data_IF_362910152172
#
_entry.id   IF_362910152172
#
_cell.length_a   1.000
_cell.length_b   1.000
_cell.length_c   1.000
_cell.angle_alpha   90.00
_cell.angle_beta   90.00
_cell.angle_gamma   90.00
#
_symmetry.space_group_name_H-M   'P 1'
#
loop_
_entity.id
_entity.type
_entity.pdbx_description
1 polymer ?
#
# COMPACT_ATOMS: atom_id res chain seq x y z
N UNK A 1 6.14 18.33 11.65
CA UNK A 1 5.53 17.77 13.11
C UNK A 1 4.47 16.30 12.70
N UNK A 2 5.65 15.11 13.60
CA UNK A 2 5.11 14.50 13.92
C UNK A 2 3.96 13.73 14.17
N UNK A 3 2.75 13.41 13.41
CA UNK A 3 1.55 12.64 13.59
C UNK A 3 2.03 11.24 13.92
N UNK A 4 2.72 11.14 14.76
CA UNK A 4 2.60 9.82 15.38
C UNK A 4 0.77 9.27 15.29
N UNK A 5 -0.02 8.22 14.43
CA UNK A 5 -1.32 8.29 15.67
C UNK A 5 -1.08 7.44 16.88
N UNK A 6 -1.65 8.60 17.30
CA UNK A 6 -1.85 8.28 18.92
C UNK A 6 -2.79 7.43 19.40
N UNK A 7 -2.68 6.63 19.75
CA UNK A 7 -3.80 5.85 20.44
C UNK A 7 -5.14 6.75 21.40
N UNK A 8 -5.90 6.87 20.37
CA UNK A 8 -7.08 7.73 21.17
C UNK A 8 -7.95 6.63 21.57
N UNK A 9 -7.17 6.12 22.90
CA UNK A 9 -8.54 5.22 24.07
C UNK A 9 -8.49 6.59 24.87
N UNK A 10 -9.87 6.45 25.22
CA UNK A 10 -10.32 7.17 26.49
C UNK A 10 -9.86 6.81 27.66
N UNK A 11 -9.76 7.39 28.70
CA UNK A 11 -9.18 6.79 30.43
C UNK A 11 -10.00 5.84 30.56
N UNK A 12 -11.56 5.76 30.44
CA UNK A 12 -12.45 4.29 30.89
C UNK A 12 -11.95 3.18 30.00
N UNK A 13 -11.45 3.58 28.77
CA UNK A 13 -10.87 2.24 28.34
C UNK A 13 -9.62 1.63 28.33
N UNK A 14 -8.68 2.91 28.38
CA UNK A 14 -7.66 2.12 29.26
C UNK A 14 -7.48 1.66 30.78
N UNK A 15 -8.66 2.02 31.74
CA UNK A 15 -8.84 1.64 32.76
C UNK A 15 -9.56 -0.27 32.52
N UNK A 16 -10.42 -0.06 31.43
CA UNK A 16 -10.97 -1.36 30.78
C UNK A 16 -9.91 -2.65 30.79
N UNK A 17 -9.08 -1.92 29.83
CA UNK A 17 -7.89 -2.95 29.31
C UNK A 17 -7.01 -3.30 30.52
N UNK A 18 -6.63 -2.57 30.97
CA UNK A 18 -5.79 -3.21 32.53
C UNK A 18 -6.42 -3.95 33.21
N UNK A 19 -7.82 -3.65 33.31
CA UNK A 19 -8.55 -4.70 34.40
C UNK A 19 -8.78 -6.22 33.61
N UNK A 20 -9.15 -6.42 32.54
CA UNK A 20 -8.70 -7.62 31.76
C UNK A 20 -7.13 -7.58 31.42
N UNK A 21 -6.34 -7.32 31.29
CA UNK A 21 -4.88 -7.86 31.36
C UNK A 21 -4.69 -8.06 32.71
N UNK A 22 -5.07 -7.71 33.71
CA UNK A 22 -4.88 -8.57 35.36
C UNK A 22 -5.34 -10.06 35.54
N UNK A 23 -6.74 -10.02 34.41
CA UNK A 23 -7.39 -11.32 34.57
C UNK A 23 -6.45 -12.29 33.88
N UNK A 24 -6.28 -12.11 32.51
CA UNK A 24 -5.37 -12.74 31.52
C UNK A 24 -4.15 -13.00 31.96
N UNK A 25 -3.71 -12.12 32.77
CA UNK A 25 -2.19 -12.69 33.28
C UNK A 25 -2.49 -13.96 35.02
N UNK A 26 -3.84 -13.55 34.94
CA UNK A 26 -4.16 -14.45 36.58
C UNK A 26 -4.18 -15.50 35.97
N UNK A 27 -5.33 -15.74 34.80
CA UNK A 27 -5.93 -16.94 34.08
C UNK A 27 -4.19 -17.60 33.38
N UNK A 28 -3.42 -17.21 32.87
CA UNK A 28 -2.46 -17.56 32.17
C UNK A 28 -1.44 -18.38 33.15
N UNK A 29 -1.41 -17.54 34.21
CA UNK A 29 -0.40 -18.38 35.20
C UNK A 29 -0.56 -19.78 35.88
N UNK A 30 -2.48 -20.06 36.57
CA UNK A 30 -2.75 -21.03 36.22
C UNK A 30 -2.86 -21.98 35.56
N UNK A 31 -3.20 -21.54 34.27
CA UNK A 31 -2.82 -22.67 33.18
C UNK A 31 -1.64 -22.92 33.02
N UNK A 32 -0.41 -21.80 32.97
CA UNK A 32 0.60 -22.76 33.25
C UNK A 32 0.84 -23.75 34.05
N UNK A 33 0.99 -22.99 35.92
CA UNK A 33 1.21 -24.33 36.69
C UNK A 33 0.20 -26.13 36.44
N UNK A 34 -1.12 -25.45 35.73
CA UNK A 34 -2.05 -26.71 35.94
C UNK A 34 -1.34 -27.68 34.26
N UNK A 35 -0.85 -27.22 33.33
CA UNK A 35 -0.23 -27.99 32.13
C UNK A 35 1.22 -28.39 32.06
N UNK A 36 1.93 -27.50 32.96
CA UNK A 36 3.86 -27.44 32.72
C UNK A 36 4.13 -28.66 33.48
N UNK A 37 4.16 -29.85 32.66
CA UNK A 37 4.84 -30.24 33.04
C UNK A 37 6.51 -30.75 33.96
N UNK A 38 7.01 -30.08 34.91
CA UNK A 38 8.44 -29.40 35.60
C UNK A 38 8.90 -30.25 36.86
N UNK A 39 10.06 -30.70 37.11
CA UNK A 39 10.49 -30.76 38.25
C UNK A 39 11.45 -29.44 38.67
N UNK A 40 11.56 -29.84 40.43
CA UNK A 40 11.43 -28.33 41.11
C UNK A 40 12.87 -27.52 40.55
N UNK A 41 13.88 -28.31 39.77
CA UNK A 41 15.07 -27.68 39.21
C UNK A 41 14.78 -26.90 37.83
N UNK A 42 13.40 -27.48 37.09
CA UNK A 42 12.81 -27.12 36.01
C UNK A 42 11.92 -25.23 36.17
N UNK A 43 11.37 -25.70 37.30
CA UNK A 43 10.99 -24.33 37.62
C UNK A 43 11.44 -23.19 38.48
N UNK A 44 12.76 -23.83 38.99
CA UNK A 44 14.22 -22.76 39.22
C UNK A 44 14.59 -21.99 38.20
N UNK A 45 14.62 -22.70 36.74
CA UNK A 45 15.02 -22.13 35.65
C UNK A 45 13.94 -21.16 34.99
N UNK A 46 12.74 -21.76 35.00
CA UNK A 46 11.52 -20.68 34.53
C UNK A 46 11.54 -19.42 35.34
N UNK A 47 11.93 -19.09 36.62
CA UNK A 47 12.30 -18.09 37.50
C UNK A 47 13.35 -17.26 37.27
N UNK A 48 14.72 -18.35 37.17
CA UNK A 48 16.21 -17.39 36.42
C UNK A 48 15.86 -16.80 35.40
N UNK A 49 15.46 -17.28 33.90
CA UNK A 49 14.75 -16.67 32.76
C UNK A 49 13.35 -15.74 32.73
N UNK A 50 13.32 -15.31 34.09
CA UNK A 50 11.79 -14.24 33.87
C UNK A 50 11.61 -13.32 33.32
N UNK A 51 12.65 -12.50 33.03
CA UNK A 51 12.71 -11.39 32.48
C UNK A 51 12.85 -11.83 30.64
N UNK A 52 13.01 -13.39 30.21
CA UNK A 52 12.76 -13.31 28.95
C UNK A 52 11.25 -13.59 28.96
N UNK A 53 10.92 -14.11 29.50
CA UNK A 53 9.55 -15.21 29.72
C UNK A 53 8.21 -13.56 29.61
N UNK A 54 8.46 -12.28 30.33
CA UNK A 54 8.24 -11.51 30.73
C UNK A 54 8.06 -10.62 29.23
N UNK A 55 9.41 -10.60 28.81
CA UNK A 55 9.35 -10.14 27.13
C UNK A 55 8.69 -10.63 26.41
N UNK A 56 8.62 -11.87 26.18
CA UNK A 56 8.20 -12.98 25.37
C UNK A 56 6.37 -12.67 25.30
N UNK A 57 5.94 -12.50 26.44
CA UNK A 57 4.53 -12.43 26.72
C UNK A 57 3.97 -11.03 26.63
N UNK A 58 5.08 -9.61 27.04
CA UNK A 58 4.72 -8.64 26.34
C UNK A 58 4.53 -8.61 24.82
N UNK A 59 5.59 -9.07 24.31
CA UNK A 59 5.14 -8.82 22.60
C UNK A 59 4.40 -9.55 22.37
N UNK A 60 3.57 -10.69 22.49
CA UNK A 60 2.32 -11.70 22.03
C UNK A 60 1.28 -10.39 23.11
N UNK A 61 1.23 -9.65 23.98
CA UNK A 61 0.29 -8.97 23.77
C UNK A 61 -0.07 -7.36 22.97
N UNK A 62 1.17 -7.24 22.77
CA UNK A 62 1.32 -6.15 21.83
C UNK A 62 0.69 -6.07 20.18
N UNK A 63 1.75 -7.96 19.97
CA UNK A 63 0.61 -7.94 18.60
C UNK A 63 -0.81 -8.22 18.72
N UNK A 64 -1.05 -9.31 19.86
CA UNK A 64 -2.29 -9.48 20.06
C UNK A 64 -3.63 -8.37 20.10
N UNK A 65 -3.28 -7.55 20.25
CA UNK A 65 -3.91 -5.96 20.98
C UNK A 65 -3.89 -5.41 20.05
N UNK A 66 -2.79 -5.17 18.82
CA UNK A 66 -3.30 -4.66 17.86
C UNK A 66 -4.14 -5.58 16.44
N UNK A 67 -3.98 -6.37 16.48
CA UNK A 67 -4.39 -7.52 15.73
C UNK A 67 -5.86 -7.21 16.25
N UNK A 68 -6.87 -7.59 17.18
CA UNK A 68 -7.91 -7.04 17.85
C UNK A 68 -8.34 -5.60 17.75
N UNK A 69 -7.96 -4.41 17.85
CA UNK A 69 -7.74 -3.27 17.76
C UNK A 69 -8.11 -2.54 16.34
N UNK A 70 -7.88 -3.45 14.99
CA UNK A 70 -8.02 -3.48 13.95
C UNK A 70 -9.68 -3.83 13.57
N UNK A 71 -10.34 -2.71 12.67
CA UNK A 71 -12.07 -2.97 12.47
C UNK A 71 -11.77 -4.01 11.62
N UNK A 72 -12.89 -4.54 11.56
CA UNK A 72 -13.27 -5.91 10.56
C UNK A 72 -14.20 -5.72 9.78
N UNK A 73 -14.75 -4.49 9.72
CA UNK A 73 -16.47 -3.57 9.58
C UNK A 73 -16.84 -3.53 7.76
N UNK A 74 -15.69 -4.23 7.00
CA UNK A 74 -15.73 -4.39 5.68
C UNK A 74 -15.34 -6.36 5.09
N UNK A 75 -15.65 -7.29 6.20
CA UNK A 75 -15.01 -8.53 5.77
C UNK A 75 -16.20 -8.82 5.06
N UNK A 76 -17.51 -8.79 4.73
CA UNK A 76 -18.11 -9.30 3.97
C UNK A 76 -18.02 -8.61 2.63
N UNK A 77 -16.83 -7.84 2.04
CA UNK A 77 -16.88 -7.01 0.88
C UNK A 77 -15.43 -7.89 0.38
N UNK A 78 -15.44 -9.08 0.46
CA UNK A 78 -14.73 -10.47 -0.19
C UNK A 78 -15.03 -11.41 -0.88
N UNK A 79 -14.55 -11.48 -2.39
CA UNK A 79 -15.13 -12.79 -2.89
C UNK A 79 -14.11 -13.35 -3.64
N UNK A 80 -13.82 -14.42 -3.81
CA UNK A 80 -12.93 -15.55 -4.37
C UNK A 80 -12.48 -15.54 -5.61
N UNK A 81 -10.90 -14.95 -5.24
CA UNK A 81 -11.06 -14.70 -6.99
C UNK A 81 -9.58 -15.70 -7.49
N UNK A 82 -9.78 -16.36 -8.72
CA UNK A 82 -8.11 -16.91 -8.93
C UNK A 82 -7.39 -16.67 -10.26
N UNK A 83 -7.98 -15.57 -10.50
CA UNK A 83 -7.49 -14.26 -11.70
C UNK A 83 -5.70 -14.12 -10.82
N UNK A 84 -5.11 -13.94 -12.27
CA UNK A 84 -3.34 -14.06 -11.89
C UNK A 84 -3.00 -13.01 -12.81
N UNK A 85 -1.66 -12.86 -12.89
CA UNK A 85 -1.01 -12.05 -14.04
C UNK A 85 -0.85 -13.28 -15.08
N UNK A 86 -0.68 -12.27 -16.44
CA UNK A 86 -0.04 -12.51 -17.56
C UNK A 86 1.08 -13.34 -17.51
N UNK A 87 0.74 -14.41 -18.40
CA UNK A 87 2.44 -15.43 -18.34
C UNK A 87 3.47 -14.58 -18.82
N UNK A 88 3.23 -13.55 -19.89
CA UNK A 88 4.11 -12.77 -20.02
C UNK A 88 4.83 -11.94 -19.25
N UNK A 89 4.04 -11.38 -18.23
CA UNK A 89 4.45 -10.41 -17.24
C UNK A 89 5.82 -11.24 -16.27
N UNK A 90 6.35 -10.87 -16.61
CA UNK A 90 7.91 -10.66 -15.81
C UNK A 90 8.51 -8.86 -14.62
N UNK A 91 8.62 -9.35 -13.74
CA UNK A 91 9.41 -8.34 -13.09
C UNK A 91 10.48 -7.83 -13.75
N UNK A 92 10.96 -6.51 -14.26
CA UNK A 92 11.99 -5.80 -14.82
C UNK A 92 12.70 -6.31 -14.14
N UNK A 93 14.29 -6.21 -14.03
CA UNK A 93 15.53 -5.88 -13.44
C UNK A 93 15.14 -4.29 -12.80
N UNK A 94 15.24 -4.29 -12.17
CA UNK A 94 15.11 -2.90 -11.06
C UNK A 94 15.96 -1.74 -11.56
N UNK A 95 17.16 -2.15 -12.49
CA UNK A 95 17.71 -1.01 -12.68
C UNK A 95 17.57 -0.58 -14.39
N UNK A 96 16.76 -1.40 -15.15
CA UNK A 96 15.89 -1.29 -16.21
C UNK A 96 14.64 -0.48 -15.28
N UNK A 97 14.08 -0.76 -14.90
CA UNK A 97 12.65 0.40 -14.22
C UNK A 97 13.31 1.63 -14.23
N UNK A 98 14.28 1.82 -13.23
CA UNK A 98 14.83 3.50 -13.17
C UNK A 98 15.17 3.87 -14.64
N UNK A 99 16.17 3.16 -15.05
CA UNK A 99 16.51 3.82 -16.86
C UNK A 99 15.15 4.32 -17.36
N UNK A 100 14.17 3.33 -17.27
CA UNK A 100 12.89 3.62 -17.95
C UNK A 100 12.18 4.57 -18.00
N UNK A 101 12.00 4.76 -15.74
CA UNK A 101 11.05 5.81 -15.46
C UNK A 101 11.85 7.35 -16.00
N UNK A 102 13.43 7.43 -15.74
CA UNK A 102 14.50 8.43 -16.40
C UNK A 102 14.35 8.84 -17.45
N UNK A 103 14.03 8.09 -18.72
CA UNK A 103 13.80 8.57 -19.70
C UNK A 103 12.79 8.68 -20.21
N UNK A 104 11.39 8.02 -19.31
CA UNK A 104 10.10 8.40 -20.11
C UNK A 104 9.52 9.40 -19.56
N UNK A 105 10.33 9.89 -18.76
CA UNK A 105 9.78 11.30 -17.89
C UNK A 105 10.97 12.05 -17.94
N UNK A 106 11.85 12.28 -18.27
CA UNK A 106 13.08 13.20 -18.34
C UNK A 106 13.70 13.00 -17.06
N UNK A 107 13.61 12.54 -16.18
CA UNK A 107 14.38 12.80 -14.80
C UNK A 107 15.56 12.15 -14.47
N UNK A 108 16.51 12.36 -13.59
CA UNK A 108 17.62 12.21 -13.26
C UNK A 108 17.73 11.16 -12.12
N UNK A 109 18.50 9.67 -12.54
CA UNK A 109 18.85 8.51 -12.31
C UNK A 109 19.72 8.62 -11.25
N UNK A 110 20.78 8.95 -11.10
CA UNK A 110 21.93 8.96 -10.69
C UNK A 110 21.79 8.69 -8.69
N UNK A 111 20.87 9.45 -8.23
CA UNK A 111 20.66 9.49 -6.73
C UNK A 111 20.27 7.70 -6.33
N UNK A 112 18.96 7.81 -7.61
CA UNK A 112 18.61 6.25 -6.69
C UNK A 112 19.28 4.92 -7.14
N UNK A 113 19.93 5.17 -8.37
CA UNK A 113 20.95 4.28 -8.67
C UNK A 113 21.77 4.04 -7.47
N UNK A 114 22.33 4.59 -6.74
CA UNK A 114 23.21 4.83 -5.65
C UNK A 114 22.09 4.07 -4.86
N UNK A 115 21.42 4.28 -4.19
CA UNK A 115 20.37 3.95 -3.18
C UNK A 115 19.88 2.46 -3.56
N UNK A 116 19.18 2.26 -5.29
CA UNK A 116 19.62 1.00 -5.42
C UNK A 116 20.58 -0.21 -5.14
N UNK A 117 21.87 0.60 -4.81
CA UNK A 117 23.11 -0.43 -4.19
C UNK A 117 22.62 -1.29 -3.23
N UNK A 118 21.79 -0.20 -2.00
CA UNK A 118 21.90 -0.64 -0.98
C UNK A 118 20.65 -0.98 -0.40
N UNK A 119 19.46 -1.59 -1.29
CA UNK A 119 17.85 -2.06 -0.50
C UNK A 119 17.90 -2.92 0.50
N UNK A 120 17.39 -2.94 1.53
CA UNK A 120 16.93 -4.04 2.56
C UNK A 120 16.20 -5.14 2.38
N UNK A 121 16.05 -6.16 2.94
CA UNK A 121 15.37 -7.48 2.75
C UNK A 121 13.90 -6.78 2.10
N UNK A 122 13.42 -7.58 1.00
CA UNK A 122 12.05 -7.05 0.41
C UNK A 122 10.86 -7.54 1.63
N UNK A 123 10.18 -6.54 1.85
CA UNK A 123 9.12 -6.95 3.19
C UNK A 123 8.34 -7.73 2.70
N UNK A 124 7.80 -8.71 3.39
CA UNK A 124 6.52 -9.89 3.40
C UNK A 124 5.39 -9.24 2.74
N UNK A 125 5.30 -10.18 1.41
CA UNK A 125 4.03 -9.71 0.99
C UNK A 125 3.78 -8.88 0.16
N UNK A 126 5.43 -8.26 -0.23
CA UNK A 126 5.60 -7.69 -1.62
C UNK A 126 6.39 -8.73 -2.29
N UNK A 127 5.99 -8.48 -4.09
CA UNK A 127 6.30 -8.82 -4.91
C UNK A 127 7.55 -8.62 -5.46
N UNK A 128 8.02 -7.39 -5.41
CA UNK A 128 9.19 -7.16 -5.39
C UNK A 128 9.54 -5.35 -5.86
N UNK A 129 10.65 -4.85 -6.15
CA UNK A 129 11.29 -3.74 -6.24
C UNK A 129 10.64 -3.09 -7.61
N UNK A 130 10.28 -1.52 -7.14
CA UNK A 130 9.58 -0.59 -8.08
C UNK A 130 10.02 0.61 -8.14
N UNK A 131 10.82 1.27 -9.11
CA UNK A 131 10.81 2.20 -9.38
C UNK A 131 10.01 3.23 -9.95
N UNK A 132 9.28 4.15 -9.15
CA UNK A 132 8.23 5.11 -9.57
C UNK A 132 8.58 6.50 -9.25
N UNK A 133 7.94 7.67 -10.74
CA UNK A 133 8.61 8.98 -10.15
C UNK A 133 8.21 9.57 -8.91
N UNK A 134 8.77 10.37 -8.60
CA UNK A 134 8.63 11.53 -7.58
C UNK A 134 7.41 12.51 -8.13
N UNK A 135 6.38 12.93 -7.66
CA UNK A 135 5.14 14.04 -7.52
C UNK A 135 6.30 15.66 -7.94
N UNK A 136 6.61 15.66 -6.37
CA UNK A 136 7.88 17.06 -6.66
C UNK A 136 8.73 17.17 -7.73
N UNK A 137 9.50 15.78 -8.15
CA UNK A 137 10.10 16.02 -9.46
C UNK A 137 9.78 15.94 -10.84
N UNK A 138 8.22 15.37 -11.06
CA UNK A 138 7.40 15.46 -12.39
C UNK A 138 6.93 17.03 -12.13
N UNK A 139 6.41 17.45 -11.10
CA UNK A 139 6.65 19.05 -11.18
C UNK A 139 7.14 20.05 -11.46
N UNK A 140 8.64 19.86 -10.77
CA UNK A 140 9.30 20.76 -11.30
C UNK A 140 9.75 21.06 -12.70
N UNK A 141 9.56 19.29 -12.93
CA UNK A 141 10.21 19.48 -14.66
C UNK A 141 9.57 20.04 -15.57
N UNK A 142 8.35 19.14 -15.23
CA UNK A 142 7.40 19.63 -16.18
C UNK A 142 6.25 20.72 -16.01
N UNK A 143 5.74 21.24 -14.94
CA UNK A 143 4.56 21.99 -14.36
C UNK A 143 5.10 23.16 -13.44
N UNK A 144 6.23 23.67 -13.31
CA UNK A 144 6.98 23.97 -12.82
C UNK A 144 6.16 25.46 -11.56
N UNK A 145 5.08 26.03 -12.52
CA UNK A 145 3.97 27.09 -12.40
C UNK A 145 3.06 26.21 -10.86
N UNK A 146 2.97 25.10 -10.66
CA UNK A 146 2.19 24.20 -9.87
C UNK A 146 2.69 24.11 -8.57
N UNK A 147 1.93 24.88 -7.24
CA UNK A 147 2.42 24.88 -6.28
C UNK A 147 1.81 23.96 -5.42
N UNK A 148 0.71 24.17 -5.67
CA UNK A 148 -0.45 23.59 -5.04
C UNK A 148 0.34 21.97 -4.91
N UNK A 149 0.11 20.73 -3.88
CA UNK A 149 0.50 19.45 -4.19
C UNK A 149 -0.83 18.57 -4.77
N UNK A 150 -2.19 19.03 -4.52
CA UNK A 150 -3.24 18.21 -5.01
C UNK A 150 -3.31 18.36 -6.24
N UNK A 151 -3.30 19.53 -6.74
CA UNK A 151 -2.60 19.82 -8.03
C UNK A 151 -1.68 19.42 -9.16
N UNK A 152 -0.22 19.27 -7.91
CA UNK A 152 0.84 18.63 -8.74
C UNK A 152 0.66 17.40 -8.77
N UNK A 153 -0.72 16.84 -7.89
CA UNK A 153 -0.54 15.12 -8.05
C UNK A 153 -1.82 14.97 -9.23
N UNK A 154 -2.41 15.71 -9.17
CA UNK A 154 -3.36 15.96 -10.86
C UNK A 154 -2.56 15.79 -12.18
N UNK A 155 -1.87 17.09 -12.25
CA UNK A 155 -0.73 17.23 -12.96
C UNK A 155 -0.20 15.54 -13.49
N UNK A 156 0.63 15.05 -12.48
CA UNK A 156 1.47 13.94 -12.81
C UNK A 156 0.43 12.85 -13.33
N UNK A 157 -0.99 13.20 -12.46
CA UNK A 157 -1.96 11.65 -13.11
C UNK A 157 -1.92 11.76 -14.72
N UNK A 158 -2.31 13.05 -14.70
CA UNK A 158 -2.78 13.41 -16.61
C UNK A 158 -1.44 13.07 -17.14
N UNK A 159 -0.05 13.42 -17.09
CA UNK A 159 1.05 13.52 -17.78
C UNK A 159 1.34 11.82 -17.91
N UNK A 160 1.15 11.12 -16.96
CA UNK A 160 1.08 9.45 -17.11
C UNK A 160 0.11 9.08 -18.06
N UNK A 161 -1.26 9.35 -17.83
CA UNK A 161 -1.97 8.73 -19.05
C UNK A 161 -1.73 9.09 -20.49
N UNK A 162 -0.78 10.18 -20.54
CA UNK A 162 -0.52 11.05 -21.88
C UNK A 162 0.61 10.41 -21.87
N UNK A 163 1.33 9.43 -21.37
CA UNK A 163 2.79 9.09 -21.95
C UNK A 163 2.18 7.73 -22.28
N UNK A 164 0.71 7.06 -21.15
CA UNK A 164 0.45 5.42 -21.58
C UNK A 164 -0.02 5.65 -23.23
N UNK A 165 -0.74 6.62 -23.10
CA UNK A 165 -1.56 7.20 -24.63
C UNK A 165 -0.61 7.15 -25.80
N UNK A 166 0.18 7.68 -25.50
CA UNK A 166 1.09 7.55 -26.58
C UNK A 166 1.97 6.65 -27.09
N UNK A 167 2.33 5.37 -26.18
CA UNK A 167 2.99 4.39 -25.76
C UNK A 167 2.08 3.30 -26.49
N UNK A 168 0.48 3.00 -26.33
CA UNK A 168 -0.35 2.15 -26.82
C UNK A 168 -1.49 2.91 -26.93
N UNK A 169 -2.19 1.58 -27.52
CA UNK A 169 -4.18 1.95 -27.16
C UNK A 169 -4.92 2.23 -25.60
N UNK A 170 -5.42 3.44 -25.03
CA UNK A 170 -5.61 3.64 -23.94
C UNK A 170 -6.75 4.38 -24.02
N UNK A 171 -8.14 4.63 -22.86
CA UNK A 171 -8.89 4.84 -23.24
C UNK A 171 -9.35 5.70 -21.70
N UNK A 172 -9.53 6.83 -21.70
CA UNK A 172 -9.52 7.64 -19.92
C UNK A 172 -11.36 8.23 -20.22
N UNK A 173 -11.77 7.49 -19.39
CA UNK A 173 -13.69 7.22 -19.13
C UNK A 173 -13.42 8.66 -18.25
N UNK A 174 -12.42 8.95 -17.34
CA UNK A 174 -12.48 10.19 -16.71
C UNK A 174 -11.72 11.57 -17.13
N UNK A 175 -11.42 11.32 -18.46
CA UNK A 175 -11.21 12.64 -19.22
C UNK A 175 -11.84 13.97 -18.63
N UNK A 176 -10.87 15.07 -18.45
CA UNK A 176 -11.43 16.37 -18.03
C UNK A 176 -11.60 16.27 -16.25
N UNK A 177 -12.10 14.74 -15.06
CA UNK A 177 -12.15 14.72 -14.26
C UNK A 177 -11.10 14.80 -13.55
N UNK A 178 -9.69 14.44 -13.76
CA UNK A 178 -8.40 14.77 -13.04
C UNK A 178 -7.85 16.04 -12.10
N UNK A 179 -8.44 16.27 -10.90
CA UNK A 179 -8.93 17.95 -11.10
C UNK A 179 -8.80 17.39 -9.78
N UNK A 180 -8.31 18.27 -8.25
CA UNK A 180 -8.30 18.49 -7.23
C UNK A 180 -9.67 18.21 -6.54
N UNK A 181 -10.75 18.50 -7.30
CA UNK A 181 -12.07 18.45 -6.99
C UNK A 181 -12.53 17.16 -7.06
N UNK A 182 -12.41 16.20 -7.92
CA UNK A 182 -12.63 14.97 -8.10
C UNK A 182 -11.39 13.86 -7.88
N UNK A 183 -9.97 14.32 -7.11
CA UNK A 183 -9.16 13.12 -7.11
C UNK A 183 -8.06 13.56 -6.17
N UNK A 184 -7.93 12.44 -5.20
CA UNK A 184 -7.19 12.98 -3.72
C UNK A 184 -6.72 11.27 -3.45
N UNK A 185 -5.26 11.78 -2.92
CA UNK A 185 -4.81 10.74 -2.42
C UNK A 185 -4.98 10.57 -0.72
N UNK A 186 -5.58 9.50 -0.67
CA UNK A 186 -5.24 8.95 0.87
C UNK A 186 -3.97 9.50 1.79
N UNK A 187 -4.17 9.79 3.08
CA UNK A 187 -3.76 10.43 4.17
C UNK A 187 -2.58 9.42 4.83
N UNK A 188 -2.84 8.34 4.22
CA UNK A 188 -1.86 7.10 4.43
C UNK A 188 -0.58 6.89 3.39
N UNK A 189 -1.31 6.92 2.64
CA UNK A 189 -0.40 6.67 1.37
C UNK A 189 0.32 8.15 1.25
N UNK A 190 -0.03 9.22 1.50
CA UNK A 190 0.95 10.48 1.68
C UNK A 190 1.54 10.52 2.77
N UNK A 191 1.08 9.81 4.18
CA UNK A 191 2.09 10.14 5.17
C UNK A 191 3.47 9.28 4.64
N UNK A 192 3.09 7.77 3.81
CA UNK A 192 4.26 6.68 3.61
C UNK A 192 5.02 7.61 2.53
N UNK A 193 4.26 8.14 1.25
CA UNK A 193 5.53 8.79 0.52
C UNK A 193 6.26 10.22 1.30
N UNK A 194 5.65 10.96 2.67
CA UNK A 194 6.58 11.66 3.38
C UNK A 194 7.76 11.05 3.76
N UNK A 195 7.85 9.41 4.52
CA UNK A 195 8.67 9.08 4.96
C UNK A 195 9.51 8.26 4.02
N UNK A 196 9.46 7.99 2.79
CA UNK A 196 9.99 7.78 1.90
C UNK A 196 11.15 8.98 1.31
N UNK A 197 10.46 9.93 1.26
CA UNK A 197 11.42 11.13 0.43
C UNK A 197 12.23 11.88 1.93
N UNK A 198 11.96 11.37 3.13
CA UNK A 198 12.86 11.68 4.22
C UNK A 198 14.25 10.52 4.03
N UNK A 199 14.43 9.71 3.44
CA UNK A 199 15.30 8.52 3.97
C UNK A 199 15.85 8.46 2.35
N UNK A 200 14.68 8.46 0.86
CA UNK A 200 16.03 8.43 -0.20
C UNK A 200 15.60 9.72 -1.09
N UNK A 201 16.80 10.14 -1.66
CA UNK A 201 17.25 11.32 -1.99
C UNK A 201 17.01 11.28 -4.00
N UNK A 202 16.43 11.85 -4.64
CA UNK A 202 16.41 12.24 -6.11
C UNK A 202 14.93 11.76 -6.76
N UNK A 203 14.58 11.88 -7.66
CA UNK A 203 13.91 11.99 -8.73
C UNK A 203 12.79 11.06 -8.92
N UNK A 204 13.90 9.76 -9.01
CA UNK A 204 12.65 8.52 -8.51
C UNK A 204 13.08 7.91 -7.48
N UNK A 205 11.96 7.38 -7.35
CA UNK A 205 11.32 6.82 -5.70
C UNK A 205 11.17 5.13 -5.88
N UNK A 206 12.25 3.98 -5.14
CA UNK A 206 12.13 2.72 -5.07
C UNK A 206 10.84 2.47 -4.13
N UNK A 207 10.52 1.76 -4.20
CA UNK A 207 9.34 1.21 -3.06
C UNK A 207 8.85 -0.13 -3.60
N UNK A 208 9.19 -0.98 -2.31
CA UNK A 208 8.36 -2.91 -2.66
C UNK A 208 6.98 -2.82 -2.62
N UNK A 209 6.59 -3.07 -3.31
CA UNK A 209 5.27 -3.60 -4.08
C UNK A 209 4.59 -4.68 -4.41
N UNK A 210 3.01 -4.48 -4.29
CA UNK A 210 2.47 -5.73 -4.70
C UNK A 210 1.70 -4.88 -5.88
N UNK A 211 1.50 -5.84 -7.40
CA UNK A 211 0.09 -5.14 -8.20
C UNK A 211 -0.93 -5.73 -8.23
N UNK A 212 -1.62 -6.48 -6.99
CA UNK A 212 -2.77 -6.65 -6.75
C UNK A 212 -3.15 -7.96 -6.29
N UNK A 213 -1.98 -8.95 -6.11
CA UNK A 213 -2.80 -10.60 -5.69
C UNK A 213 -2.63 -10.46 -4.47
N UNK A 214 -2.24 -9.35 -3.56
CA UNK A 214 -2.84 -10.18 -2.16
C UNK A 214 -3.78 -9.45 -1.57
N UNK A 215 -4.67 -8.11 -2.98
CA UNK A 215 -5.87 -7.96 -1.84
C UNK A 215 -7.09 -8.42 -3.29
N UNK A 216 -6.58 -9.49 -4.02
CA UNK A 216 -7.75 -9.91 -5.17
C UNK A 216 -8.79 -10.26 -4.68
N UNK A 217 -9.94 -9.82 -5.41
CA UNK A 217 -11.75 -9.93 -4.70
C UNK A 217 -11.79 -9.23 -3.83
N UNK A 218 -10.89 -8.46 -3.07
CA UNK A 218 -11.61 -7.60 -2.03
C UNK A 218 -11.49 -6.29 -2.91
N UNK A 219 -12.71 -5.34 -2.08
CA UNK A 219 -13.11 -4.09 -2.27
C UNK A 219 -11.73 -3.49 -1.91
N UNK A 220 -11.77 -2.14 -2.60
CA UNK A 220 -10.75 -1.24 -2.12
C UNK A 220 -10.58 -0.66 -0.93
N UNK A 221 -11.52 -0.59 0.01
CA UNK A 221 -11.69 -0.46 1.44
C UNK A 221 -11.71 -1.42 2.52
N UNK A 222 -12.25 -2.67 2.05
CA UNK A 222 -11.80 -4.12 2.50
C UNK A 222 -9.95 -4.25 2.44
N UNK A 223 -9.67 -3.79 1.25
CA UNK A 223 -8.14 -4.10 1.07
C UNK A 223 -7.39 -2.84 2.11
N UNK A 224 -7.70 -1.89 2.29
CA UNK A 224 -7.43 -0.24 3.18
C UNK A 224 -7.21 -1.45 4.84
N UNK A 225 -8.37 -1.79 5.09
CA UNK A 225 -8.58 -2.46 6.52
C UNK A 225 -7.65 -3.35 6.93
N UNK A 226 -7.71 -4.18 6.08
CA UNK A 226 -6.38 -5.52 6.07
C UNK A 226 -5.29 -5.23 5.73
N UNK A 227 -4.67 -3.81 5.47
CA UNK A 227 -3.45 -3.19 5.06
C UNK A 227 -2.30 -3.70 6.43
N UNK A 228 -1.62 -4.37 6.34
CA UNK A 228 -0.85 -4.48 7.84
C UNK A 228 0.40 -2.96 8.07
N UNK A 229 0.68 -2.93 9.26
CA UNK A 229 1.12 -1.44 9.66
C UNK A 229 2.39 -0.82 9.16
N UNK A 230 3.40 -1.19 7.78
CA UNK A 230 3.83 -1.25 7.23
C UNK A 230 3.14 -1.11 5.67
N UNK A 231 2.03 -0.95 5.66
CA UNK A 231 1.39 -1.62 4.21
C UNK A 231 0.61 0.42 3.65
N UNK A 232 0.65 0.40 2.51
CA UNK A 232 0.09 1.94 2.05
C UNK A 232 -0.36 1.76 0.51
N UNK A 233 -1.86 2.05 0.24
CA UNK A 233 -1.70 1.64 -1.36
C UNK A 233 -1.47 2.69 -2.19
N UNK A 234 -1.17 1.87 -3.31
CA UNK A 234 -0.74 2.90 -4.78
C UNK A 234 -1.47 3.65 -5.25
N UNK A 235 -1.74 4.83 -5.71
CA UNK A 235 -2.51 5.58 -6.92
C UNK A 235 -2.19 5.68 -8.37
N UNK A 236 -3.40 6.01 -8.77
CA UNK A 236 -3.23 5.83 -10.58
C UNK A 236 -1.82 6.97 -11.06
N UNK A 237 -0.96 7.62 -10.55
CA UNK A 237 0.42 7.91 -10.93
C UNK A 237 1.20 6.65 -11.03
N UNK A 238 1.32 6.30 -9.61
CA UNK A 238 2.48 4.90 -9.53
C UNK A 238 2.12 3.77 -9.98
N UNK A 239 0.81 3.39 -10.08
CA UNK A 239 0.29 2.47 -11.26
C UNK A 239 0.45 2.78 -12.68
N UNK A 240 0.28 3.71 -12.90
CA UNK A 240 0.52 4.17 -14.61
C UNK A 240 1.83 4.38 -14.84
N UNK A 241 2.49 4.99 -14.22
CA UNK A 241 3.92 4.56 -13.88
C UNK A 241 4.74 3.26 -14.14
N UNK A 242 3.74 2.13 -13.67
CA UNK A 242 4.08 0.49 -13.30
C UNK A 242 3.83 0.24 -15.10
N UNK A 243 2.82 0.38 -15.32
CA UNK A 243 1.63 0.29 -16.65
C UNK A 243 3.03 0.44 -17.83
N UNK A 244 3.49 1.45 -17.66
CA UNK A 244 4.80 2.23 -18.69
C UNK A 244 5.99 1.24 -18.57
N UNK A 245 6.17 1.14 -17.48
CA UNK A 245 7.63 0.15 -17.58
C UNK A 245 7.36 -1.21 -17.85
N UNK A 246 6.33 -1.69 -17.31
CA UNK A 246 5.57 -3.71 -17.88
C UNK A 246 3.93 -3.46 -18.69
N UNK A 247 4.37 -2.97 -19.56
CA UNK A 247 3.34 -2.90 -20.62
C UNK A 247 2.71 -4.29 -21.05
N UNK A 248 3.85 -5.57 -20.50
CA UNK A 248 3.36 -6.82 -20.83
C UNK A 248 2.19 -7.23 -19.28
N UNK A 249 2.02 -6.58 -18.59
CA UNK A 249 1.48 -6.73 -17.26
C UNK A 249 -0.28 -6.51 -17.35
N UNK A 250 -0.60 -5.54 -18.41
CA UNK A 250 -2.00 -5.54 -18.96
C UNK A 250 -2.29 -5.67 -20.57
N UNK A 251 -2.88 -7.03 -20.89
CA UNK A 251 -2.15 -7.21 -22.32
C UNK A 251 -4.20 -7.82 -22.93
N UNK A 252 -4.81 -8.88 -22.13
CA UNK A 252 -5.49 -9.49 -21.62
C UNK A 252 -6.50 -8.98 -21.02
N UNK A 253 -7.84 -9.73 -21.12
CA UNK A 253 -9.50 -9.48 -20.31
C UNK A 253 -9.10 -10.50 -19.34
N UNK A 254 -8.89 -11.58 -19.46
CA UNK A 254 -8.70 -12.75 -18.61
C UNK A 254 -7.59 -12.72 -17.58
N UNK A 255 -7.08 -11.84 -17.12
CA UNK A 255 -6.08 -11.35 -16.25
C UNK A 255 -6.61 -10.94 -15.01
N UNK A 256 -5.57 -10.57 -13.66
CA UNK A 256 -6.04 -9.59 -12.74
C UNK A 256 -6.04 -8.53 -12.71
N UNK A 257 -6.91 -7.33 -13.29
CA UNK A 257 -6.91 -6.00 -13.26
C UNK A 257 -6.20 -5.33 -11.91
N UNK A 258 -6.41 -4.14 -12.21
CA UNK A 258 -5.76 -3.11 -10.87
C UNK A 258 -6.73 -2.00 -9.85
N UNK A 259 -7.12 -2.40 -8.97
CA UNK A 259 -7.74 -1.01 -8.35
C UNK A 259 -6.14 -0.17 -7.90
N UNK A 260 -6.53 0.85 -8.03
CA UNK A 260 -5.42 2.45 -7.37
C UNK A 260 -6.21 2.49 -5.93
N UNK A 261 -5.26 3.10 -5.44
CA UNK A 261 -5.93 3.78 -4.03
C UNK A 261 -5.92 4.98 -3.98
N UNK A 262 -6.33 5.85 -5.00
CA UNK A 262 -7.03 7.01 -5.10
C UNK A 262 -8.33 7.03 -4.58
N UNK A 263 -8.48 8.30 -3.99
CA UNK A 263 -10.00 8.12 -3.81
C UNK A 263 -10.55 9.23 -4.61
N UNK A 264 -11.75 9.17 -5.44
CA UNK A 264 -12.52 9.61 -6.32
C UNK A 264 -14.20 10.45 -6.20
N UNK A 265 -14.03 11.60 -6.62
CA UNK A 265 -15.77 11.97 -6.36
C UNK A 265 -16.01 12.06 -8.11
N UNK A 266 -17.30 11.60 -8.48
CA UNK A 266 -17.94 11.66 -9.56
C UNK A 266 -17.95 12.87 -9.75
N UNK A 267 -18.72 13.62 -9.31
CA UNK A 267 -19.28 14.91 -9.41
C UNK A 267 -19.31 16.29 -8.85
N UNK A 268 -18.01 15.76 -8.28
CA UNK A 268 -16.87 16.73 -7.56
C UNK A 268 -17.69 17.35 -6.40
N UNK A 269 -18.84 17.11 -6.06
CA UNK A 269 -19.25 16.97 -4.77
C UNK A 269 -19.02 16.60 -3.40
N UNK A 270 -17.75 16.06 -3.06
CA UNK A 270 -16.95 15.89 -1.94
C UNK A 270 -17.34 14.28 -1.53
N UNK A 271 -18.06 13.62 -2.14
CA UNK A 271 -18.24 12.40 -2.09
C UNK A 271 -17.42 11.30 -2.48
N UNK A 272 -15.95 10.94 -1.89
CA UNK A 272 -14.90 9.90 -2.56
C UNK A 272 -15.50 8.84 -2.30
N UNK A 273 -16.28 7.97 -2.80
CA UNK A 273 -17.15 6.88 -2.90
C UNK A 273 -16.36 6.00 -3.78
N UNK A 274 -15.40 6.28 -4.95
CA UNK A 274 -15.37 5.61 -5.54
C UNK A 274 -13.29 5.31 -5.91
N UNK A 275 -12.92 4.63 -6.16
CA UNK A 275 -11.55 4.56 -6.59
C UNK A 275 -11.11 4.32 -8.17
N UNK A 276 -10.17 4.97 -8.47
CA UNK A 276 -9.72 4.76 -9.79
C UNK A 276 -9.41 3.18 -10.15
N UNK A 277 -9.60 2.46 -11.19
CA UNK A 277 -8.85 0.93 -11.51
C UNK A 277 -8.11 1.29 -13.47
N UNK A 278 -7.40 0.46 -13.56
CA UNK A 278 -7.13 0.35 -14.80
C UNK A 278 -7.26 -1.20 -15.29
N UNK A 279 -7.90 -1.43 -16.32
CA UNK A 279 -8.35 -3.07 -16.62
C UNK A 279 -7.82 -2.79 -18.89
N UNK A 280 -7.98 -3.96 -18.54
CA UNK A 280 -7.38 -4.13 -20.24
C UNK A 280 -9.11 -4.86 -20.66
N UNK A 281 -9.56 -3.95 -21.90
CA UNK A 281 -10.92 -4.44 -22.45
C UNK A 281 -10.75 -3.98 -23.93
N UNK A 282 -11.32 -5.10 -24.67
CA UNK A 282 -11.20 -4.90 -26.82
C UNK A 282 -10.48 -4.44 -26.98
N UNK A 283 -9.18 -5.24 -26.55
CA UNK A 283 -7.75 -4.44 -26.98
C UNK A 283 -7.20 -3.50 -26.61
N UNK A 284 -7.63 -2.60 -26.05
CA UNK A 284 -7.06 -0.97 -25.17
C UNK A 284 -7.08 -1.39 -23.76
N UNK A 285 -6.12 -0.13 -23.34
CA UNK A 285 -5.98 -0.22 -21.88
C UNK A 285 -7.05 0.35 -21.23
N UNK A 286 -7.84 0.81 -20.15
CA UNK A 286 -9.06 1.57 -19.93
C UNK A 286 -8.62 2.16 -18.65
N UNK A 287 -8.61 3.29 -18.45
CA UNK A 287 -8.84 4.05 -17.07
C UNK A 287 -10.33 4.49 -16.73
N UNK A 288 -11.12 4.07 -15.42
CA UNK A 288 -12.21 4.62 -15.22
C UNK A 288 -11.92 4.49 -13.68
N UNK A 289 -13.56 4.69 -12.81
CA UNK A 289 -13.68 4.74 -11.77
C UNK A 289 -14.85 3.76 -10.97
N UNK A 290 -14.68 3.20 -9.92
CA UNK A 290 -15.85 2.31 -9.11
C UNK A 290 -16.18 2.19 -8.16
N UNK A 291 -17.39 1.79 -7.21
CA UNK A 291 -17.35 1.88 -6.24
C UNK A 291 -16.58 1.19 -5.20
N UNK A 292 -15.88 1.96 -4.48
CA UNK A 292 -15.10 1.47 -3.08
C UNK A 292 -14.98 0.19 -2.47
N UNK A 293 -16.11 0.54 -2.04
CA UNK A 293 -17.11 -0.62 -1.57
C UNK A 293 -17.44 -2.46 -1.84
N UNK A 294 -17.39 -2.11 -3.59
CA UNK A 294 -18.03 -3.15 -4.43
C UNK A 294 -16.60 -3.96 -4.75
N UNK A 295 -16.66 -5.19 -4.37
CA UNK A 295 -15.41 -6.47 -4.26
C UNK A 295 -16.16 -6.83 -5.89
N UNK A 296 -14.48 -7.25 -5.89
CA UNK A 296 -15.31 -7.70 -7.53
C UNK A 296 -13.30 -8.69 -7.61
N UNK A 297 -14.02 -10.22 -8.40
CA UNK A 297 -12.41 -11.20 -8.37
C UNK A 297 -11.92 -10.33 -9.74
N UNK A 298 -12.33 -9.77 -10.45
CA UNK A 298 -11.18 -9.32 -11.80
C UNK A 298 -10.29 -8.31 -11.43
N UNK A 299 -10.12 -7.44 -10.07
CA UNK A 299 -9.59 -6.45 -9.20
C UNK A 299 -8.74 -6.97 -8.45
N UNK A 300 -7.88 -6.14 -7.92
CA UNK A 300 -6.90 -6.27 -6.54
C UNK A 300 -6.32 -5.06 -6.29
N UNK A 301 -6.49 -4.17 -4.99
CA UNK A 301 -5.67 -3.23 -4.99
C UNK A 301 -4.43 -3.43 -5.14
N UNK A 302 -3.98 -2.77 -5.48
CA UNK A 302 -2.12 -1.96 -5.55
C UNK A 302 -1.70 -1.37 -4.26
N UNK A 303 -0.83 -2.23 -3.05
CA UNK A 303 0.16 -1.70 -2.25
C UNK A 303 1.14 -1.98 -2.52
N UNK A 304 2.28 -1.02 -1.61
CA UNK A 304 3.23 -0.82 -1.48
C UNK A 304 3.89 -0.92 0.01
N UNK A 305 5.05 -0.90 0.32
CA UNK A 305 5.22 -1.36 1.83
C UNK A 305 7.06 -0.11 2.19
N UNK A 306 6.66 0.17 3.55
CA UNK A 306 7.86 0.66 3.88
C UNK A 306 8.76 0.11 4.52
N UNK A 307 9.92 0.30 4.34
CA UNK A 307 11.19 -0.76 4.85
C UNK A 307 11.20 -1.18 6.33
N UNK A 308 10.98 -2.17 7.11
CA UNK A 308 10.99 -2.40 8.92
C UNK A 308 12.42 -2.56 9.27
#
# INVERSE_FOLDING_TARGET
MSTSITSDRTEGQATQYRRMMEDISRHGTDLALEQVVADSGGWQRVLEHGDELKFAVAQTIVEKTRELSLSNQYANEEVSSNYTYPPEYQLKPFEDQIKAVASIFGLDPTSTLEYAGNLPALPDGAEGWFAIPSVDALAMKHFPEVTDPAEKYCRAVQLVHAKIAASRSFYNYRKGQITPDCLRVPARTVHAFEQIAQTQKGEILIVAAQLGLRHRGRSVRRAREVFVANEFGLGSLFVGAIVLTHPERYVRWEQLHTDCDDEFASDADGDFSNAPYLHWFDGELEFNTYWVGNPNQYYGLVSAFLPQ
#
